data_IF_453213712616
#
_entry.id   IF_453213712616
#
_cell.length_a   1.000
_cell.length_b   1.000
_cell.length_c   1.000
_cell.angle_alpha   90.00
_cell.angle_beta   90.00
_cell.angle_gamma   90.00
#
_symmetry.space_group_name_H-M   'P 1'
#
loop_
_entity.id
_entity.type
_entity.pdbx_description
1 polymer ?
#
# COMPACT_ATOMS: atom_id res chain seq x y z
N UNK A 1 26.02 -14.37 -7.28
CA UNK A 1 25.24 -15.77 -7.66
C UNK A 1 23.46 -14.78 -7.58
N UNK A 2 23.12 -14.18 -8.62
CA UNK A 2 21.70 -13.93 -8.60
C UNK A 2 20.99 -14.85 -8.87
N UNK A 3 20.17 -15.82 -8.09
CA UNK A 3 19.21 -16.51 -8.13
C UNK A 3 17.94 -15.70 -8.41
N UNK A 4 17.10 -15.89 -9.43
CA UNK A 4 16.00 -15.25 -9.85
C UNK A 4 14.91 -16.28 -8.33
N UNK A 5 14.19 -15.14 -7.85
CA UNK A 5 13.51 -15.45 -7.09
C UNK A 5 12.29 -16.56 -7.72
N UNK A 6 11.72 -17.48 -7.01
CA UNK A 6 10.52 -18.05 -7.58
C UNK A 6 9.68 -17.26 -8.11
N UNK A 7 8.62 -17.57 -8.77
CA UNK A 7 7.85 -17.06 -9.15
C UNK A 7 6.48 -16.72 -7.93
N UNK A 8 6.16 -15.25 -8.01
CA UNK A 8 5.11 -15.35 -6.92
C UNK A 8 3.90 -15.28 -7.74
N UNK A 9 3.12 -16.46 -6.27
CA UNK A 9 1.50 -16.25 -6.82
C UNK A 9 0.83 -15.61 -6.08
N UNK A 10 0.32 -14.49 -6.69
CA UNK A 10 -0.16 -12.94 -5.85
C UNK A 10 -1.09 -12.93 -6.63
N UNK A 11 -2.34 -12.72 -5.86
CA UNK A 11 -3.79 -12.65 -6.19
C UNK A 11 -3.63 -11.28 -7.13
N UNK A 12 -5.11 -10.60 -7.87
CA UNK A 12 -5.18 -9.63 -8.26
C UNK A 12 -6.01 -8.48 -7.13
N UNK A 13 -5.17 -8.41 -6.19
CA UNK A 13 -5.75 -7.93 -5.13
C UNK A 13 -4.60 -6.54 -4.76
N UNK A 14 -5.50 -5.51 -4.78
CA UNK A 14 -4.49 -3.96 -4.02
C UNK A 14 -5.09 -4.29 -2.44
N UNK A 15 -4.24 -4.01 -1.53
CA UNK A 15 -4.67 -4.38 -0.41
C UNK A 15 -4.11 -2.63 0.50
N UNK A 16 -5.24 -2.09 1.78
CA UNK A 16 -4.43 -1.05 2.89
C UNK A 16 -4.95 -1.70 3.83
N UNK A 17 -3.23 -1.32 4.72
CA UNK A 17 -3.47 -2.08 5.93
C UNK A 17 -2.99 -0.96 6.95
N UNK A 18 -3.86 -0.62 7.92
CA UNK A 18 -3.85 0.43 9.22
C UNK A 18 -5.06 0.88 9.07
N UNK A 19 -5.15 2.05 10.40
CA UNK A 19 -5.96 2.59 10.98
C UNK A 19 -6.95 3.00 9.93
N UNK A 20 -8.32 3.26 10.44
CA UNK A 20 -9.30 3.62 9.55
C UNK A 20 -9.91 4.96 10.06
N UNK A 21 -8.56 6.54 9.70
CA UNK A 21 -9.19 7.92 9.88
C UNK A 21 -9.15 8.69 9.16
N UNK A 22 -9.58 9.44 9.29
CA UNK A 22 -9.74 10.84 8.08
C UNK A 22 -8.46 11.86 7.85
N UNK A 23 -8.24 11.56 9.03
CA UNK A 23 -6.55 12.99 9.06
C UNK A 23 -5.35 12.43 9.10
N UNK A 24 -4.68 11.86 9.08
CA UNK A 24 -3.31 10.86 9.02
C UNK A 24 -3.85 10.28 8.36
N UNK A 25 -4.33 8.87 8.20
CA UNK A 25 -4.30 7.60 6.41
C UNK A 25 -4.90 8.31 5.76
N UNK A 26 -6.11 9.19 5.35
CA UNK A 26 -7.03 9.47 4.36
C UNK A 26 -7.15 8.28 3.70
N UNK A 27 -7.74 7.34 4.08
CA UNK A 27 -8.92 6.27 3.23
C UNK A 27 -9.02 6.46 1.96
N UNK A 28 -9.85 7.87 2.26
CA UNK A 28 -10.55 8.38 1.28
C UNK A 28 -10.07 8.47 0.11
N UNK A 29 -8.85 8.84 -0.20
CA UNK A 29 -8.54 8.85 -1.34
C UNK A 29 -8.12 7.59 -1.76
N UNK A 30 -7.93 6.43 -0.63
CA UNK A 30 -7.69 4.87 -1.94
C UNK A 30 -9.39 5.09 -2.55
N UNK A 31 -10.10 5.20 -1.90
CA UNK A 31 -11.63 5.28 -2.40
C UNK A 31 -12.24 5.58 -3.79
N UNK A 32 -11.50 6.82 -4.11
CA UNK A 32 -11.22 7.90 -4.57
C UNK A 32 -10.67 7.39 -5.82
N UNK A 33 -9.21 6.95 -5.69
CA UNK A 33 -8.60 5.84 -6.81
C UNK A 33 -8.92 4.81 -7.11
N UNK A 34 -9.68 4.19 -6.24
CA UNK A 34 -10.46 2.73 -7.05
C UNK A 34 -11.68 3.23 -7.83
N UNK A 35 -12.32 4.44 -7.55
CA UNK A 35 -13.54 4.46 -8.38
C UNK A 35 -13.18 4.60 -9.63
N UNK A 36 -11.40 5.07 -9.88
CA UNK A 36 -11.22 5.30 -11.26
C UNK A 36 -10.68 4.31 -12.10
N UNK A 37 -10.61 2.54 -11.20
CA UNK A 37 -10.17 1.17 -11.84
C UNK A 37 -11.61 0.38 -12.08
N UNK A 38 -11.57 0.51 -11.00
CA UNK A 38 -12.77 -0.79 -10.72
C UNK A 38 -13.20 -1.34 -11.86
N UNK A 39 -13.71 -0.37 -12.66
CA UNK A 39 -14.49 -0.77 -13.91
C UNK A 39 -13.86 -1.17 -15.19
N UNK A 40 -12.50 -0.71 -15.00
CA UNK A 40 -11.21 -1.07 -16.18
C UNK A 40 -10.64 -2.36 -15.74
N UNK A 41 -10.78 -2.83 -14.45
CA UNK A 41 -10.43 -3.91 -14.26
C UNK A 41 -11.36 -4.85 -12.90
N UNK A 42 -11.80 -5.50 -13.97
CA UNK A 42 -13.17 -6.19 -13.17
C UNK A 42 -12.70 -7.48 -12.39
N UNK A 43 -11.35 -8.47 -12.47
CA UNK A 43 -11.36 -9.33 -12.03
C UNK A 43 -10.08 -8.64 -10.65
N UNK A 44 -9.74 -7.31 -10.82
CA UNK A 44 -9.32 -6.62 -9.46
C UNK A 44 -10.06 -6.73 -8.70
N UNK A 45 -9.31 -6.56 -7.20
CA UNK A 45 -10.34 -6.37 -5.77
C UNK A 45 -9.22 -5.18 -4.85
N UNK A 46 -10.33 -5.16 -4.17
CA UNK A 46 -9.48 -3.68 -3.46
C UNK A 46 -10.23 -4.59 -1.83
N UNK A 47 -9.42 -4.86 -1.22
CA UNK A 47 -8.83 -4.93 0.48
C UNK A 47 -8.38 -4.49 1.68
N UNK A 48 -9.32 -3.70 2.49
CA UNK A 48 -9.19 -2.53 3.52
C UNK A 48 -9.43 -3.43 4.97
N UNK A 49 -7.71 -3.70 5.23
CA UNK A 49 -7.70 -4.15 6.56
C UNK A 49 -6.96 -3.23 7.58
N UNK A 50 -8.12 -3.34 8.65
CA UNK A 50 -8.16 -2.37 9.85
C UNK A 50 -9.29 -1.55 10.03
N UNK A 51 -9.71 -1.06 11.19
CA UNK A 51 -10.67 -0.35 11.73
C UNK A 51 -10.30 1.57 12.10
N UNK A 52 -11.04 1.75 12.59
CA UNK A 52 -11.05 2.70 13.18
C UNK A 52 -12.68 4.02 12.90
N UNK A 53 -12.12 5.16 13.53
CA UNK A 53 -13.57 6.03 13.45
C UNK A 53 -14.05 6.67 12.02
N UNK A 54 -13.50 6.62 11.00
CA UNK A 54 -14.01 6.27 9.90
C UNK A 54 -14.45 5.52 9.30
N UNK A 55 -14.23 4.20 9.74
CA UNK A 55 -15.09 3.31 8.99
C UNK A 55 -16.34 2.94 8.36
N UNK A 56 -17.76 3.36 9.27
CA UNK A 56 -19.14 4.16 8.67
C UNK A 56 -19.06 4.61 7.50
N UNK A 57 -18.38 6.10 7.80
CA UNK A 57 -18.37 6.94 6.78
C UNK A 57 -17.95 6.46 5.17
N UNK A 58 -17.29 5.44 5.25
CA UNK A 58 -15.92 4.98 3.89
C UNK A 58 -16.87 3.62 3.98
N UNK A 59 -17.31 2.89 4.68
CA UNK A 59 -18.38 2.08 4.04
C UNK A 59 -19.67 3.07 3.28
N UNK A 60 -20.34 3.74 3.49
CA UNK A 60 -21.40 4.59 3.02
C UNK A 60 -20.56 5.23 1.88
N UNK A 61 -19.47 5.82 1.82
CA UNK A 61 -18.74 6.06 0.02
C UNK A 61 -18.72 5.32 -0.75
N UNK A 62 -18.35 4.08 -0.41
CA UNK A 62 -18.32 2.36 -1.29
C UNK A 62 -19.77 2.19 -1.68
N UNK A 63 -21.10 2.38 -0.88
CA UNK A 63 -22.21 2.55 -1.37
C UNK A 63 -22.64 3.15 -2.22
N UNK A 64 -22.74 4.58 -1.47
CA UNK A 64 -22.59 5.61 -2.60
C UNK A 64 -22.18 6.07 -3.71
N UNK A 65 -21.09 5.67 -3.92
CA UNK A 65 -20.12 5.32 -5.36
C UNK A 65 -20.38 4.42 -5.70
N UNK A 66 -21.27 3.42 -5.45
CA UNK A 66 -21.40 2.07 -6.32
C UNK A 66 -20.68 1.21 -6.75
N UNK A 67 -19.59 1.32 -5.74
CA UNK A 67 -18.54 0.09 -5.84
C UNK A 67 -18.96 -1.38 -5.27
N UNK A 68 -18.44 -1.77 -6.11
CA UNK A 68 -18.59 -3.73 -6.08
C UNK A 68 -17.56 -4.21 -5.45
N UNK A 69 -16.13 -4.39 -5.87
CA UNK A 69 -14.90 -5.06 -5.40
C UNK A 69 -14.14 -4.43 -4.32
N UNK A 70 -15.04 -3.85 -3.16
CA UNK A 70 -14.32 -3.54 -1.61
C UNK A 70 -15.02 -3.97 -0.52
N UNK A 71 -13.81 -4.82 0.37
CA UNK A 71 -13.82 -5.30 1.25
C UNK A 71 -13.27 -4.68 2.33
N UNK A 72 -13.92 -4.66 3.14
CA UNK A 72 -14.02 -4.71 4.97
C UNK A 72 -13.46 -5.25 6.14
N UNK A 73 -12.25 -5.45 6.08
CA UNK A 73 -12.10 -6.92 6.73
C UNK A 73 -11.96 -6.70 8.48
N UNK A 74 -12.11 -5.62 8.68
CA UNK A 74 -11.47 -4.69 9.99
C UNK A 74 -10.46 -5.25 10.78
N UNK A 75 -10.31 -5.06 11.55
CA UNK A 75 -8.73 -5.60 12.45
C UNK A 75 -8.29 -6.99 12.46
N UNK A 76 -7.74 -7.23 11.78
CA UNK A 76 -6.52 -8.70 11.40
C UNK A 76 -5.32 -8.30 11.56
N UNK A 77 -4.98 -10.08 11.94
CA UNK A 77 -3.12 -9.89 11.30
C UNK A 77 -2.84 -9.65 9.94
N UNK A 78 -2.48 -8.77 9.20
CA UNK A 78 -2.20 -8.47 8.06
C UNK A 78 -1.72 -10.02 7.57
N UNK A 79 -0.63 -10.63 8.06
CA UNK A 79 0.44 -11.68 7.39
C UNK A 79 -0.49 -12.69 6.34
N UNK A 80 -1.61 -12.84 6.45
CA UNK A 80 -2.19 -13.98 5.21
C UNK A 80 -2.72 -12.97 3.99
N UNK A 81 -3.23 -11.82 4.55
CA UNK A 81 -3.14 -10.37 3.23
C UNK A 81 -1.86 -10.19 2.58
N UNK A 82 -0.79 -9.79 3.11
CA UNK A 82 -0.08 -10.07 2.45
C UNK A 82 1.10 -11.18 1.67
N UNK A 83 0.92 -12.34 2.11
CA UNK A 83 0.77 -13.49 1.56
C UNK A 83 0.63 -13.60 -0.41
N UNK A 84 -0.74 -12.84 0.02
CA UNK A 84 -1.62 -13.19 -1.10
C UNK A 84 -1.78 -11.79 -2.48
N UNK A 85 -1.77 -10.72 -1.66
CA UNK A 85 -2.19 -9.42 -2.09
C UNK A 85 -0.76 -9.32 -2.85
N UNK A 86 -1.12 -7.96 -4.33
CA UNK A 86 -0.08 -7.70 -5.51
C UNK A 86 0.28 -6.15 -4.57
N UNK A 87 -0.16 -5.62 -4.50
CA UNK A 87 -0.11 -4.23 -4.38
C UNK A 87 -0.37 -3.54 -2.87
N UNK A 88 0.06 -2.53 -2.55
CA UNK A 88 -0.58 -2.26 -1.18
C UNK A 88 -0.33 -0.82 -1.48
N UNK A 89 -1.64 -0.07 -1.44
CA UNK A 89 -1.47 1.28 -1.44
C UNK A 89 -2.19 2.17 -0.20
N UNK A 90 -0.54 2.86 -0.07
CA UNK A 90 -0.78 3.92 1.12
C UNK A 90 -0.62 5.12 0.73
N UNK A 91 -1.82 6.26 1.36
CA UNK A 91 -2.25 7.59 0.75
C UNK A 91 -1.81 8.31 1.83
N UNK A 92 -1.34 8.35 2.85
CA UNK A 92 -1.27 9.00 4.01
C UNK A 92 -0.44 10.40 4.23
N UNK A 93 -1.23 11.49 4.71
CA UNK A 93 -0.34 12.65 4.66
C UNK A 93 0.88 12.99 5.62
N UNK A 94 0.98 12.09 6.43
CA UNK A 94 2.14 12.09 7.06
C UNK A 94 2.07 10.88 7.81
N UNK A 95 3.63 9.97 7.99
CA UNK A 95 3.73 8.70 9.39
C UNK A 95 5.03 9.31 9.51
N UNK A 96 5.22 8.68 10.81
CA UNK A 96 6.86 8.54 11.46
C UNK A 96 7.33 7.30 10.63
N UNK A 97 7.85 6.18 11.07
CA UNK A 97 8.32 5.32 9.96
C UNK A 97 7.22 4.26 9.94
N UNK A 98 7.07 4.04 8.36
CA UNK A 98 5.94 3.68 8.21
C UNK A 98 6.55 1.88 8.30
N UNK A 99 6.28 1.19 8.82
CA UNK A 99 6.35 -0.42 9.39
C UNK A 99 5.57 -0.84 8.29
N UNK A 100 4.50 -0.67 7.98
CA UNK A 100 4.14 -1.62 6.83
C UNK A 100 4.58 -1.56 5.63
N UNK A 101 5.20 -0.71 5.11
CA UNK A 101 6.29 -0.95 4.10
C UNK A 101 7.31 -1.78 3.75
N UNK A 102 8.16 -1.96 4.74
CA UNK A 102 9.26 -2.69 4.83
C UNK A 102 8.28 -4.22 5.30
N UNK A 103 7.26 -4.19 6.14
CA UNK A 103 6.39 -6.00 6.07
C UNK A 103 5.67 -6.28 4.73
N UNK A 104 4.87 -5.10 4.39
CA UNK A 104 4.59 -6.48 3.11
C UNK A 104 5.55 -6.01 2.01
N UNK A 105 6.96 -5.53 1.89
CA UNK A 105 7.67 -5.53 0.97
C UNK A 105 8.63 -6.87 1.52
N UNK A 106 8.32 -7.38 2.36
CA UNK A 106 8.97 -8.57 2.61
C UNK A 106 8.36 -10.12 1.83
N UNK A 107 7.26 -10.26 1.91
CA UNK A 107 6.07 -11.00 1.49
C UNK A 107 5.81 -11.11 -0.14
N UNK A 108 6.69 -9.51 -0.60
CA UNK A 108 6.68 -9.28 -2.28
C UNK A 108 5.50 -8.79 -2.85
N UNK A 109 4.66 -7.76 -1.64
CA UNK A 109 3.54 -7.16 -2.43
C UNK A 109 4.29 -6.10 -2.72
N UNK A 110 4.00 -5.34 -3.53
CA UNK A 110 4.60 -3.56 -4.66
C UNK A 110 4.08 -2.88 -3.66
N UNK A 111 4.67 -2.07 -3.12
CA UNK A 111 4.26 -0.62 -2.79
C UNK A 111 3.82 0.27 -3.89
N UNK A 112 2.50 1.17 -3.08
CA UNK A 112 2.31 2.27 -4.22
C UNK A 112 1.68 3.40 -3.35
N UNK A 113 2.60 4.92 -3.07
CA UNK A 113 2.99 5.43 -1.74
C UNK A 113 2.87 6.58 -2.55
N UNK A 114 1.50 7.80 -1.65
CA UNK A 114 1.98 9.03 -1.65
C UNK A 114 3.30 9.47 -0.90
N UNK A 115 3.83 10.54 -2.34
CA UNK A 115 5.42 11.10 -1.31
C UNK A 115 5.08 12.02 -0.59
N UNK A 116 3.93 11.77 0.66
CA UNK A 116 3.80 13.14 1.44
C UNK A 116 4.97 13.34 2.52
N UNK A 117 5.78 12.32 2.77
CA UNK A 117 6.47 12.48 3.95
C UNK A 117 8.36 11.80 3.54
N UNK A 118 9.28 12.49 3.75
CA UNK A 118 10.90 11.76 3.52
C UNK A 118 11.05 10.17 3.41
N UNK A 119 10.07 9.79 4.72
CA UNK A 119 10.82 8.00 4.72
C UNK A 119 10.38 7.00 4.02
N UNK A 120 9.31 7.61 2.82
CA UNK A 120 9.13 7.20 1.94
C UNK A 120 10.15 6.91 0.99
N UNK A 121 10.77 8.02 0.57
CA UNK A 121 11.57 8.22 -0.53
C UNK A 121 12.95 7.09 -0.11
N UNK A 122 13.19 6.80 1.12
CA UNK A 122 14.70 6.49 1.71
C UNK A 122 13.69 4.66 1.50
N UNK A 123 12.50 4.07 1.00
CA UNK A 123 12.20 2.70 1.26
C UNK A 123 12.05 1.74 -0.35
N UNK A 124 11.16 3.30 -0.55
CA UNK A 124 10.39 3.30 -1.87
C UNK A 124 11.31 3.91 -3.15
N UNK A 125 11.53 3.17 -4.26
CA UNK A 125 12.07 3.92 -5.78
C UNK A 125 11.20 3.67 -6.46
N UNK A 126 10.70 4.93 -7.11
CA UNK A 126 9.71 4.79 -7.82
C UNK A 126 10.15 3.88 -9.43
N UNK A 127 9.17 3.06 -9.46
CA UNK A 127 9.44 2.24 -11.02
C UNK A 127 10.74 0.94 -10.60
N UNK A 128 10.99 0.86 -10.08
CA UNK A 128 12.01 -0.22 -9.13
C UNK A 128 11.52 -1.35 -8.05
N UNK A 129 10.99 -0.72 -7.21
CA UNK A 129 10.39 -1.72 -6.07
C UNK A 129 9.21 -1.27 -6.02
N UNK A 130 8.72 -0.27 -6.22
CA UNK A 130 7.21 0.20 -6.09
C UNK A 130 6.94 1.53 -6.60
N UNK A 131 5.91 2.21 -6.69
CA UNK A 131 5.38 3.50 -7.20
C UNK A 131 5.26 4.27 -6.34
N UNK A 132 5.72 5.32 -6.33
CA UNK A 132 5.43 6.90 -5.99
C UNK A 132 4.80 8.06 -6.24
N UNK A 133 3.71 8.48 -6.08
CA UNK A 133 3.08 9.65 -6.69
C UNK A 133 3.86 10.74 -5.82
N UNK A 134 4.18 11.93 -6.26
CA UNK A 134 4.91 12.88 -5.46
C UNK A 134 4.08 13.68 -4.76
N UNK A 135 4.35 14.36 -4.03
CA UNK A 135 3.67 15.36 -2.98
C UNK A 135 3.51 16.74 -4.49
N UNK A 136 2.28 17.15 -4.25
CA UNK A 136 2.04 18.59 -5.18
C UNK A 136 0.75 19.20 -3.43
N UNK A 137 1.47 20.84 -3.66
CA UNK A 137 0.64 21.41 -2.69
C UNK A 137 -0.91 21.65 -2.97
N UNK A 138 -0.98 21.24 -4.28
CA UNK A 138 -2.61 20.95 -4.63
C UNK A 138 -3.71 19.85 -4.22
N UNK A 139 -2.32 18.88 -3.90
CA UNK A 139 -2.98 17.83 -2.79
C UNK A 139 -3.63 16.35 -4.12
N UNK A 140 -3.62 15.58 -3.16
CA UNK A 140 -3.61 14.04 -3.49
C UNK A 140 -3.98 14.43 -5.23
N UNK A 141 -3.56 13.89 -6.08
CA UNK A 141 -4.33 13.36 -7.45
C UNK A 141 -4.70 12.15 -7.94
N UNK A 142 -5.82 11.49 -7.60
CA UNK A 142 -6.27 10.06 -7.41
C UNK A 142 -6.37 9.88 -9.10
N UNK A 143 -6.30 10.62 -10.28
CA UNK A 143 -6.08 10.35 -11.09
C UNK A 143 -4.68 9.89 -11.91
N UNK A 144 -3.56 10.70 -11.17
CA UNK A 144 -2.76 10.49 -11.09
C UNK A 144 -2.12 9.15 -10.96
N UNK A 145 -2.54 8.60 -9.81
CA UNK A 145 -2.20 7.17 -9.04
C UNK A 145 -2.33 6.31 -9.52
N UNK A 146 -4.33 6.46 -10.09
CA UNK A 146 -4.50 5.16 -10.67
C UNK A 146 -4.03 4.93 -12.81
N UNK A 147 -3.15 5.71 -12.83
CA UNK A 147 -2.43 5.72 -13.54
C UNK A 147 -1.30 4.82 -13.73
N UNK A 148 -0.57 5.60 -12.70
CA UNK A 148 0.43 4.70 -11.98
C UNK A 148 0.51 3.08 -11.57
N UNK A 149 -0.95 3.14 -10.83
CA UNK A 149 -1.43 1.40 -10.80
C UNK A 149 -1.82 1.15 -11.65
N UNK A 150 -2.43 1.59 -13.42
CA UNK A 150 -2.69 0.74 -14.31
C UNK A 150 -2.20 0.40 -14.92
N UNK A 151 -0.35 1.03 -14.67
CA UNK A 151 0.44 0.38 -15.62
C UNK A 151 0.93 -0.74 -15.29
N UNK A 152 0.92 -0.90 -13.93
CA UNK A 152 1.39 -2.15 -12.94
C UNK A 152 0.47 -3.14 -12.77
N UNK A 153 -1.19 -3.07 -12.68
CA UNK A 153 -2.13 -3.76 -12.65
C UNK A 153 -2.20 -4.66 -14.42
N UNK A 154 -1.54 -4.20 -15.53
CA UNK A 154 -1.78 -4.39 -16.59
C UNK A 154 -0.63 -5.67 -17.23
N UNK A 155 0.03 -5.74 -16.10
CA UNK A 155 1.62 -5.75 -16.23
C UNK A 155 2.12 -6.99 -15.44
N UNK A 156 1.97 -8.56 -15.63
CA UNK A 156 2.07 -9.50 -14.17
C UNK A 156 3.72 -9.38 -14.30
N UNK A 157 4.79 -9.20 -15.76
CA UNK A 157 6.26 -9.28 -15.60
C UNK A 157 6.24 -8.20 -14.72
N UNK A 158 6.16 -6.87 -14.46
CA UNK A 158 6.55 -5.52 -13.98
C UNK A 158 5.99 -5.99 -12.65
N UNK A 159 4.64 -6.51 -12.24
CA UNK A 159 4.26 -7.07 -10.72
C UNK A 159 5.37 -7.84 -10.66
N UNK A 160 6.21 -8.65 -10.63
CA UNK A 160 6.79 -9.59 -10.58
C UNK A 160 8.22 -9.38 -10.09
N UNK A 161 8.72 -8.31 -11.05
CA UNK A 161 10.12 -7.25 -11.17
C UNK A 161 10.11 -6.77 -10.14
N UNK A 162 8.70 -5.96 -9.70
CA UNK A 162 8.93 -4.66 -8.33
C UNK A 162 9.08 -5.61 -7.33
N UNK A 163 8.08 -6.81 -7.67
CA UNK A 163 8.13 -7.69 -6.24
C UNK A 163 9.26 -8.45 -6.06
N UNK A 164 9.98 -8.84 -6.84
CA UNK A 164 11.22 -9.14 -6.58
C UNK A 164 12.25 -8.27 -5.84
N UNK A 165 12.60 -6.78 -6.42
CA UNK A 165 13.05 -5.82 -5.91
C UNK A 165 12.47 -5.45 -4.57
N UNK A 166 11.02 -5.61 -4.15
CA UNK A 166 10.86 -5.15 -2.73
C UNK A 166 11.24 -6.12 -1.67
N UNK A 167 10.93 -7.43 -2.43
CA UNK A 167 11.75 -8.44 -1.53
C UNK A 167 13.34 -7.72 -0.65
N UNK A 168 14.51 -8.16 -1.63
CA UNK A 168 15.75 -7.50 -1.63
C UNK A 168 15.86 -6.14 -0.72
N UNK A 169 15.06 -5.09 -1.10
CA UNK A 169 15.10 -3.68 -0.22
C UNK A 169 14.33 -3.98 1.41
N UNK A 170 13.62 -4.97 1.45
CA UNK A 170 12.66 -5.43 2.79
C UNK A 170 13.88 -5.98 3.55
N UNK A 171 14.73 -6.59 3.20
CA UNK A 171 16.12 -7.45 3.64
C UNK A 171 17.28 -6.43 4.65
N UNK A 172 17.17 -5.26 3.76
CA UNK A 172 17.92 -4.17 4.64
C UNK A 172 17.18 -3.81 5.72
N UNK A 173 15.56 -4.02 5.92
CA UNK A 173 15.07 -3.37 7.49
C UNK A 173 15.02 -4.92 7.76
N UNK A 174 16.16 -5.32 8.29
CA UNK A 174 16.49 -6.46 9.73
C UNK A 174 15.27 -6.17 10.55
N UNK A 175 15.24 -7.36 11.37
CA UNK A 175 14.15 -7.28 12.36
C UNK A 175 14.52 -6.43 13.25
N UNK A 176 16.13 -6.29 13.49
CA UNK A 176 16.95 -5.86 14.39
C UNK A 176 16.59 -3.75 14.20
N UNK A 177 16.93 -3.80 12.46
CA UNK A 177 16.33 -2.41 12.34
C UNK A 177 14.85 -1.65 12.81
N UNK A 178 14.00 -3.04 12.74
CA UNK A 178 12.82 -2.36 13.13
C UNK A 178 12.74 -2.55 14.25
N UNK A 179 13.02 -3.33 14.84
CA UNK A 179 13.36 -2.95 16.62
C UNK A 179 13.74 -1.77 17.11
N UNK A 180 14.72 -1.58 16.67
CA UNK A 180 15.59 -0.20 16.72
C UNK A 180 14.91 1.01 16.60
N UNK A 181 13.91 1.32 15.22
CA UNK A 181 13.35 2.30 15.24
C UNK A 181 12.27 2.01 15.95
N UNK A 182 11.56 1.25 16.50
CA UNK A 182 10.61 0.76 17.50
C UNK A 182 10.98 1.06 18.79
N UNK A 183 11.98 0.85 19.40
CA UNK A 183 12.77 1.60 20.51
C UNK A 183 12.85 2.81 20.33
N UNK A 184 13.34 3.65 18.92
CA UNK A 184 13.73 4.96 19.33
C UNK A 184 12.38 5.69 19.31
N UNK A 185 10.97 5.08 18.11
CA UNK A 185 9.55 5.78 18.47
C UNK A 185 8.78 5.50 19.90
N UNK A 186 9.00 4.50 20.54
CA UNK A 186 8.91 4.41 21.87
C UNK A 186 9.14 5.44 22.93
N UNK A 187 10.50 5.90 22.68
CA UNK A 187 11.49 6.60 23.31
C UNK A 187 10.58 8.13 23.48
N UNK A 188 10.73 8.75 21.96
CA UNK A 188 10.27 9.54 21.66
C UNK A 188 8.60 9.96 22.40
N UNK A 189 7.94 8.67 22.75
CA UNK A 189 6.41 9.28 23.09
C UNK A 189 6.39 9.43 24.90
N UNK A 190 7.87 8.86 25.50
CA UNK A 190 7.84 8.81 27.06
C UNK A 190 9.00 9.63 27.06
#
# INVERSE_FOLDING_TARGET
GGGNLPPLFKQKEIIYVGRLDCNQKRVLRILQTWALLEQRYPDWRLTIVGDGPDRVNLENQVFESQLENVSFEGFQNPRGYYERASILLLTSEFEGFPLVLPECMSFGVVPAVYGSYSAVYDIVEDGKNGLILPYDKKGYNAALMAEKLSVLMQSSDERQRMAENAIVTSRKYSLDSVYQSWEKLFDSLF
#
